data_IF_905417417959
#
_entry.id   IF_905417417959
#
_cell.length_a   1.000
_cell.length_b   1.000
_cell.length_c   1.000
_cell.angle_alpha   90.00
_cell.angle_beta   90.00
_cell.angle_gamma   90.00
#
_symmetry.space_group_name_H-M   'P 1'
#
loop_
_entity.id
_entity.type
_entity.pdbx_description
1 polymer ?
#
# COMPACT_ATOMS: atom_id res chain seq x y z
N UNK A 1 -4.93 -28.36 -7.71
CA UNK A 1 -4.73 -29.31 -9.08
C UNK A 1 -5.95 -28.92 -10.41
N UNK A 2 -5.53 -29.92 -11.32
CA UNK A 2 -6.38 -29.76 -12.42
C UNK A 2 -7.95 -30.19 -12.39
N UNK A 3 -9.49 -29.11 -12.17
CA UNK A 3 -10.17 -29.95 -11.59
C UNK A 3 -10.87 -30.78 -13.33
N UNK A 4 -10.88 -31.31 -12.96
CA UNK A 4 -11.67 -33.02 -14.39
C UNK A 4 -12.93 -32.09 -14.58
N UNK A 5 -14.02 -31.43 -13.66
CA UNK A 5 -15.37 -31.15 -13.71
C UNK A 5 -15.14 -29.97 -14.43
N UNK A 6 -14.67 -29.24 -14.64
CA UNK A 6 -14.06 -27.76 -15.18
C UNK A 6 -14.76 -27.89 -16.61
N UNK A 7 -15.87 -26.63 -17.12
CA UNK A 7 -16.42 -26.94 -18.57
C UNK A 7 -15.53 -27.10 -19.73
N UNK A 8 -14.28 -26.14 -19.47
CA UNK A 8 -12.98 -25.43 -19.89
C UNK A 8 -11.71 -26.15 -19.59
N UNK A 9 -11.79 -27.65 -19.41
CA UNK A 9 -10.70 -28.16 -18.93
C UNK A 9 -9.76 -28.45 -19.98
N UNK A 10 -10.05 -28.72 -21.33
CA UNK A 10 -9.51 -28.97 -22.17
C UNK A 10 -8.32 -27.60 -22.56
N UNK A 11 -8.75 -26.73 -22.46
CA UNK A 11 -8.04 -24.98 -22.13
C UNK A 11 -6.53 -25.40 -21.43
N UNK A 12 -7.33 -25.90 -19.86
CA UNK A 12 -6.10 -25.84 -19.08
C UNK A 12 -5.26 -26.88 -18.81
N UNK A 13 -3.53 -26.34 -19.23
CA UNK A 13 -2.97 -27.28 -19.85
C UNK A 13 -1.88 -28.17 -18.68
N UNK A 14 -1.63 -27.18 -17.23
CA UNK A 14 -1.08 -27.83 -16.01
C UNK A 14 -1.52 -28.69 -15.09
N UNK A 15 -0.89 -29.99 -14.63
CA UNK A 15 -2.15 -30.70 -13.70
C UNK A 15 -2.14 -29.96 -12.37
N UNK A 16 -0.81 -29.38 -12.60
CA UNK A 16 -1.10 -28.91 -10.34
C UNK A 16 -0.03 -27.61 -10.65
N UNK A 17 -0.34 -26.99 -10.12
CA UNK A 17 0.41 -25.66 -9.26
C UNK A 17 0.67 -25.66 -7.54
N UNK A 18 2.02 -25.90 -7.55
CA UNK A 18 2.19 -25.73 -5.91
C UNK A 18 2.68 -24.68 -5.27
N UNK A 19 2.35 -24.34 -4.68
CA UNK A 19 2.21 -22.42 -3.87
C UNK A 19 3.08 -23.12 -2.11
N UNK A 20 4.26 -22.07 -2.15
CA UNK A 20 5.20 -22.30 -1.20
C UNK A 20 5.05 -20.78 -0.08
N UNK A 21 4.49 -21.62 0.60
CA UNK A 21 5.07 -19.69 1.56
C UNK A 21 6.83 -19.75 2.18
N UNK A 22 7.14 -18.68 1.49
CA UNK A 22 8.02 -18.33 1.87
C UNK A 22 8.79 -16.50 1.89
N UNK A 23 9.05 -16.74 3.17
CA UNK A 23 9.50 -15.27 4.36
C UNK A 23 10.63 -14.26 4.09
N UNK A 24 11.51 -15.29 3.69
CA UNK A 24 12.65 -14.73 3.56
C UNK A 24 13.39 -14.80 1.85
N UNK A 25 13.86 -13.49 1.51
CA UNK A 25 14.38 -13.46 0.14
C UNK A 25 15.65 -14.31 -0.59
N UNK A 26 16.36 -14.51 0.15
CA UNK A 26 17.43 -15.49 0.08
C UNK A 26 17.01 -17.01 -0.12
N UNK A 27 16.05 -17.30 0.96
CA UNK A 27 15.56 -18.88 0.73
C UNK A 27 14.70 -18.75 -0.81
N UNK A 28 14.08 -17.94 -1.03
CA UNK A 28 13.12 -17.92 -2.07
C UNK A 28 13.94 -18.22 -3.39
N UNK A 29 14.86 -16.93 -3.44
CA UNK A 29 15.88 -17.14 -4.49
C UNK A 29 16.85 -18.14 -4.49
N UNK A 30 16.95 -19.12 -3.64
CA UNK A 30 18.18 -20.28 -3.54
C UNK A 30 16.80 -21.66 -4.19
N UNK A 31 15.77 -21.61 -3.99
CA UNK A 31 14.78 -22.49 -3.98
C UNK A 31 14.67 -22.24 -5.84
N UNK A 32 15.08 -21.16 -6.01
CA UNK A 32 14.64 -20.74 -7.70
C UNK A 32 16.07 -20.96 -8.56
N UNK A 33 17.24 -21.11 -7.92
CA UNK A 33 18.03 -21.28 -8.54
C UNK A 33 18.60 -23.05 -8.45
N UNK A 34 17.85 -23.38 -7.53
CA UNK A 34 17.84 -24.68 -7.30
C UNK A 34 17.11 -25.75 -7.94
N UNK A 35 15.88 -24.82 -8.55
CA UNK A 35 14.77 -25.15 -9.74
C UNK A 35 13.83 -25.92 -8.64
N UNK A 36 13.93 -25.62 -7.46
CA UNK A 36 12.60 -26.38 -6.63
C UNK A 36 11.35 -25.03 -6.97
N UNK A 37 11.26 -24.34 -7.05
CA UNK A 37 10.23 -23.11 -7.74
C UNK A 37 10.70 -22.69 -9.06
N UNK A 38 9.42 -22.93 -9.57
CA UNK A 38 9.27 -21.52 -11.35
C UNK A 38 9.42 -20.51 -11.60
N UNK A 39 8.96 -19.78 -10.03
CA UNK A 39 8.69 -17.96 -10.02
C UNK A 39 8.66 -17.55 -8.46
N UNK A 40 9.59 -17.13 -7.96
CA UNK A 40 10.18 -16.67 -7.01
C UNK A 40 9.92 -14.67 -6.84
N UNK A 41 9.75 -14.43 -5.49
CA UNK A 41 9.88 -13.08 -5.77
C UNK A 41 11.16 -12.80 -4.95
N UNK A 42 11.26 -11.24 -5.35
CA UNK A 42 12.51 -10.60 -4.82
C UNK A 42 12.35 -9.17 -4.31
N UNK A 43 13.34 -9.11 -3.51
CA UNK A 43 13.12 -7.82 -2.49
C UNK A 43 14.73 -7.26 -2.17
N UNK A 44 14.96 -5.71 -1.98
CA UNK A 44 15.79 -5.36 -1.11
C UNK A 44 17.18 -5.74 -1.79
N UNK A 45 18.41 -5.81 -1.56
CA UNK A 45 19.72 -5.74 -2.03
C UNK A 45 19.47 -6.86 -3.29
N UNK A 46 18.87 -8.14 -3.07
CA UNK A 46 18.60 -9.00 -4.25
C UNK A 46 18.25 -9.11 -5.37
N UNK A 47 16.90 -8.50 -5.12
CA UNK A 47 16.14 -7.44 -6.57
C UNK A 47 17.38 -6.64 -7.32
N UNK A 48 17.87 -5.88 -6.55
CA UNK A 48 18.95 -4.92 -7.28
C UNK A 48 19.67 -5.60 -7.80
N UNK A 49 20.60 -6.63 -7.35
CA UNK A 49 21.48 -7.92 -8.18
C UNK A 49 20.99 -8.15 -9.49
N UNK A 50 19.66 -8.74 -9.01
CA UNK A 50 19.06 -9.51 -10.16
C UNK A 50 18.34 -8.56 -11.53
N UNK A 51 18.64 -7.01 -10.98
CA UNK A 51 17.90 -6.30 -12.18
C UNK A 51 17.98 -6.62 -13.49
N UNK A 52 19.02 -7.38 -13.94
CA UNK A 52 19.21 -7.43 -15.20
C UNK A 52 19.45 -8.89 -15.51
N UNK A 53 18.92 -9.68 -14.90
CA UNK A 53 17.79 -11.34 -15.04
C UNK A 53 17.80 -11.18 -15.88
N UNK A 54 18.03 -11.67 -17.27
CA UNK A 54 16.78 -12.19 -18.69
C UNK A 54 15.80 -13.24 -17.89
N UNK A 55 15.36 -13.52 -16.33
CA UNK A 55 14.83 -14.21 -16.00
C UNK A 55 13.49 -13.53 -14.89
N UNK A 56 14.07 -11.83 -15.50
CA UNK A 56 13.41 -10.80 -14.29
C UNK A 56 11.97 -10.49 -15.13
N UNK A 57 10.86 -10.72 -14.29
CA UNK A 57 9.32 -10.19 -14.92
C UNK A 57 9.14 -9.08 -13.53
N UNK A 58 8.68 -7.82 -13.62
CA UNK A 58 8.10 -6.59 -13.22
C UNK A 58 6.93 -6.79 -13.63
N UNK A 59 6.09 -6.83 -11.98
CA UNK A 59 4.80 -7.26 -11.80
C UNK A 59 3.79 -5.67 -10.94
N UNK A 60 3.53 -4.63 -12.03
CA UNK A 60 3.08 -2.86 -11.42
C UNK A 60 1.86 -3.67 -10.49
N UNK A 61 0.91 -3.12 -9.58
CA UNK A 61 0.02 -3.46 -8.55
C UNK A 61 -0.58 -2.07 -8.91
N UNK A 62 -1.71 -2.12 -9.01
CA UNK A 62 -3.17 -1.33 -8.87
C UNK A 62 -3.10 -1.34 -6.81
N UNK A 63 -2.04 -1.15 -6.25
CA UNK A 63 -1.92 -1.28 -4.18
C UNK A 63 -1.02 -0.47 -3.91
N UNK A 64 -2.11 0.43 -2.93
CA UNK A 64 -1.85 1.58 -2.32
C UNK A 64 -1.30 1.00 -0.75
N UNK A 65 0.18 0.96 -0.30
CA UNK A 65 0.70 0.98 1.24
C UNK A 65 0.37 1.95 1.90
N UNK A 66 0.20 2.29 2.70
CA UNK A 66 -0.44 3.40 3.54
C UNK A 66 -0.11 3.24 5.71
N UNK A 67 0.66 3.96 6.44
CA UNK A 67 -0.03 3.94 7.53
C UNK A 67 -1.12 4.51 7.92
N UNK A 68 -2.14 3.27 8.82
CA UNK A 68 -3.28 3.37 9.22
C UNK A 68 -2.76 3.70 10.61
N UNK A 69 -3.39 4.85 11.13
CA UNK A 69 -3.22 5.79 12.36
C UNK A 69 -4.35 5.40 12.99
N UNK A 70 -4.78 4.66 14.33
CA UNK A 70 -5.83 4.64 14.98
C UNK A 70 -6.13 5.91 15.47
N UNK A 71 -7.44 6.62 15.53
CA UNK A 71 -8.13 7.87 15.79
C UNK A 71 -9.26 7.51 16.22
N UNK A 72 -9.72 6.50 16.61
CA UNK A 72 -10.59 6.44 17.59
C UNK A 72 -11.19 6.75 18.98
N UNK A 73 -9.81 6.25 19.59
CA UNK A 73 -9.64 7.62 21.17
C UNK A 73 -9.16 8.72 21.25
N UNK A 74 -10.91 9.69 21.29
CA UNK A 74 -10.05 11.00 21.29
C UNK A 74 -8.71 11.31 22.13
N UNK A 75 -8.35 10.65 23.36
CA UNK A 75 -7.01 10.92 23.61
C UNK A 75 -6.04 10.36 23.23
N UNK A 76 -5.86 9.41 22.12
CA UNK A 76 -5.15 9.18 21.40
C UNK A 76 -4.29 10.41 20.59
N UNK A 77 -3.15 10.93 20.78
CA UNK A 77 -2.42 11.46 20.35
C UNK A 77 -2.41 11.74 18.66
N UNK A 78 -2.47 10.12 18.00
CA UNK A 78 -2.92 9.88 16.15
C UNK A 78 -3.98 10.96 15.83
N UNK A 79 -5.32 11.50 17.27
CA UNK A 79 -6.38 12.29 16.72
C UNK A 79 -5.87 13.85 15.98
N UNK A 80 -4.43 13.72 16.47
CA UNK A 80 -3.63 15.23 16.51
C UNK A 80 -2.99 15.59 14.66
N UNK A 81 -3.65 16.16 13.93
CA UNK A 81 -3.64 15.76 12.76
C UNK A 81 -2.37 16.91 12.25
N UNK A 82 -1.57 17.53 13.10
CA UNK A 82 -0.27 18.39 12.93
C UNK A 82 0.43 16.66 13.46
N UNK A 83 0.63 16.00 14.16
CA UNK A 83 1.59 14.50 14.33
C UNK A 83 1.04 14.03 13.27
N UNK A 84 0.18 13.52 12.55
CA UNK A 84 -0.24 12.79 11.31
C UNK A 84 0.50 13.04 10.10
N UNK A 85 0.47 14.61 10.07
CA UNK A 85 1.42 15.48 8.85
C UNK A 85 3.14 15.50 9.31
N UNK A 86 3.53 15.40 10.73
CA UNK A 86 4.87 15.41 10.39
C UNK A 86 5.04 13.63 10.21
N UNK A 87 4.70 12.71 10.72
CA UNK A 87 4.82 11.56 10.44
C UNK A 87 5.33 11.55 9.04
N UNK A 88 3.71 12.30 8.08
CA UNK A 88 3.86 12.01 6.63
C UNK A 88 5.24 12.68 5.91
N UNK A 89 5.77 14.17 6.86
CA UNK A 89 6.67 14.73 5.95
C UNK A 89 7.66 13.99 6.15
N UNK A 90 7.75 13.39 7.77
CA UNK A 90 9.52 12.90 8.20
C UNK A 90 9.82 11.49 7.13
N UNK A 91 8.85 10.96 6.45
CA UNK A 91 9.50 9.73 5.70
C UNK A 91 9.21 10.41 4.13
N UNK A 92 10.60 9.65 3.57
CA UNK A 92 11.62 9.67 2.61
C UNK A 92 11.34 8.65 1.55
N UNK A 93 10.14 8.66 1.04
CA UNK A 93 9.46 7.75 -0.29
C UNK A 93 10.22 7.01 -1.01
N UNK A 94 10.91 8.31 -1.44
CA UNK A 94 11.81 7.59 -2.72
C UNK A 94 12.99 6.53 -1.96
N UNK A 95 13.58 6.97 -1.21
CA UNK A 95 14.40 5.86 -0.57
C UNK A 95 14.11 4.43 -0.33
N UNK A 96 12.92 4.36 0.60
CA UNK A 96 11.65 3.47 1.14
C UNK A 96 11.61 2.19 -0.72
N UNK A 97 11.62 3.28 -1.42
CA UNK A 97 11.15 2.49 -3.21
C UNK A 97 12.05 2.20 -3.19
N UNK A 98 13.23 3.01 -3.86
CA UNK A 98 14.13 2.25 -4.49
C UNK A 98 15.17 1.68 -4.01
N UNK A 99 15.68 1.85 -2.60
CA UNK A 99 16.53 1.42 -1.73
C UNK A 99 16.52 0.09 -0.51
N UNK A 100 15.09 0.56 0.30
CA UNK A 100 14.60 -0.56 1.10
C UNK A 100 13.82 -1.76 0.44
N UNK A 101 12.87 -1.42 -0.81
CA UNK A 101 12.05 -2.42 -1.36
C UNK A 101 13.07 -2.78 -2.56
N UNK A 102 13.33 -1.84 -3.09
CA UNK A 102 13.90 -2.33 -4.12
C UNK A 102 13.99 -3.29 -5.09
N UNK A 103 12.45 -3.37 -5.37
CA UNK A 103 11.23 -4.53 -6.38
C UNK A 103 10.71 -3.91 -7.47
N UNK A 104 10.72 -2.51 -7.74
CA UNK A 104 10.31 -1.39 -8.76
C UNK A 104 9.09 -0.94 -8.02
N UNK A 105 8.39 -1.05 -6.78
CA UNK A 105 7.90 -0.55 -6.21
C UNK A 105 7.86 1.43 -6.08
N UNK A 106 6.93 1.81 -6.49
CA UNK A 106 6.75 3.38 -6.71
C UNK A 106 7.00 4.25 -5.26
N UNK A 107 7.29 5.42 -5.11
CA UNK A 107 7.02 6.15 -4.08
C UNK A 107 5.88 6.22 -4.57
N UNK A 108 4.82 6.52 -3.43
CA UNK A 108 3.35 6.95 -3.25
C UNK A 108 3.29 8.48 -3.43
N UNK A 109 2.43 8.64 -4.64
CA UNK A 109 1.89 9.91 -5.02
C UNK A 109 0.76 10.27 -3.68
N UNK A 110 0.05 9.61 -3.88
CA UNK A 110 -1.50 10.10 -3.15
C UNK A 110 -2.47 8.27 -2.60
N UNK A 111 -3.42 8.75 -1.79
CA UNK A 111 -4.06 7.37 -1.64
C UNK A 111 -4.21 6.55 -2.72
N UNK A 112 -4.90 7.01 -3.64
CA UNK A 112 -5.09 6.40 -4.77
C UNK A 112 -3.62 6.52 -5.81
N UNK A 113 -3.08 4.80 -5.95
CA UNK A 113 -2.44 4.74 -6.59
C UNK A 113 -2.44 5.45 -8.34
N UNK A 114 -1.13 5.56 -8.75
CA UNK A 114 -0.74 5.85 -10.39
C UNK A 114 -1.55 5.07 -11.29
N UNK A 115 -1.98 5.64 -12.67
CA UNK A 115 -2.18 4.16 -13.92
C UNK A 115 -3.69 3.85 -13.15
N UNK A 116 -4.61 3.81 -11.97
CA UNK A 116 -5.49 3.05 -11.78
C UNK A 116 -7.17 3.58 -12.61
N UNK A 117 -7.19 5.08 -12.94
CA UNK A 117 -7.99 5.73 -13.81
C UNK A 117 -7.79 6.46 -14.35
N UNK A 118 -8.43 7.13 -15.56
CA UNK A 118 -7.98 8.50 -16.19
C UNK A 118 -9.58 8.97 -16.03
N UNK A 119 -9.25 10.17 -16.23
CA UNK A 119 -10.01 11.66 -16.22
C UNK A 119 -11.16 11.38 -17.64
N UNK A 120 -12.48 10.94 -17.91
CA UNK A 120 -13.43 10.67 -18.68
C UNK A 120 -13.51 12.10 -19.65
N UNK A 121 -12.59 13.45 -18.98
CA UNK A 121 -12.69 14.74 -19.81
C UNK A 121 -11.24 14.88 -20.46
N UNK A 122 -10.08 14.47 -20.21
CA UNK A 122 -8.93 14.98 -20.28
C UNK A 122 -8.20 13.69 -20.54
N UNK A 123 -8.36 12.54 -20.34
CA UNK A 123 -7.38 11.71 -20.06
C UNK A 123 -6.68 11.12 -19.51
N UNK A 124 -6.22 11.73 -18.80
CA UNK A 124 -4.91 12.37 -17.21
C UNK A 124 -5.22 11.22 -16.82
N UNK A 125 -4.27 10.87 -15.68
CA UNK A 125 -4.89 10.21 -14.62
C UNK A 125 -5.09 10.80 -13.56
N UNK A 126 -5.79 9.99 -12.61
CA UNK A 126 -6.34 10.60 -11.22
C UNK A 126 -5.45 11.61 -10.47
N UNK A 127 -3.83 10.62 -10.18
CA UNK A 127 -3.18 11.65 -9.41
C UNK A 127 -2.47 12.82 -9.72
N UNK A 128 -2.50 13.10 -11.13
CA UNK A 128 -2.14 13.67 -11.55
C UNK A 128 -3.28 15.06 -11.45
N UNK A 129 -4.43 14.70 -11.85
CA UNK A 129 -5.72 15.73 -11.66
C UNK A 129 -5.88 15.84 -10.31
N UNK A 130 -5.81 15.07 -9.36
CA UNK A 130 -5.66 15.22 -8.10
C UNK A 130 -4.72 16.19 -7.08
N UNK A 131 -3.50 16.04 -8.13
CA UNK A 131 -2.37 17.14 -7.48
C UNK A 131 -1.57 16.28 -5.54
N UNK A 132 -2.05 15.41 -5.35
CA UNK A 132 -1.84 14.58 -4.83
C UNK A 132 -0.53 14.74 -3.70
N UNK A 133 0.72 14.81 -4.94
CA UNK A 133 1.99 15.16 -5.26
C UNK A 133 2.34 15.90 -4.52
N UNK A 134 1.82 17.15 -4.13
CA UNK A 134 1.92 18.62 -3.30
C UNK A 134 2.27 18.12 -2.21
N UNK A 135 0.99 17.20 -1.86
CA UNK A 135 0.99 17.15 -0.05
C UNK A 135 1.87 15.70 0.20
N UNK A 136 1.77 14.72 -0.55
CA UNK A 136 2.42 13.28 -0.56
C UNK A 136 3.97 13.37 -0.58
N UNK A 137 5.07 14.12 0.00
CA UNK A 137 6.15 14.40 -0.10
C UNK A 137 6.98 14.19 0.86
N UNK A 138 8.44 14.04 1.18
CA UNK A 138 9.47 14.24 1.75
C UNK A 138 9.71 15.66 2.42
N UNK A 139 9.88 16.49 3.28
CA UNK A 139 10.21 17.05 3.38
C UNK A 139 10.19 17.66 5.33
N UNK A 140 11.61 17.22 5.37
CA UNK A 140 12.47 17.49 6.53
C UNK A 140 11.61 18.51 7.28
N UNK A 141 11.78 19.59 6.98
CA UNK A 141 11.45 21.01 7.68
C UNK A 141 10.12 21.02 8.02
N UNK A 142 9.34 20.63 7.60
CA UNK A 142 8.03 21.11 7.61
C UNK A 142 7.45 19.71 8.72
N UNK A 143 8.52 18.33 8.50
CA UNK A 143 7.61 17.46 9.54
C UNK A 143 8.48 17.95 11.05
N UNK A 144 9.30 18.64 10.99
CA UNK A 144 9.88 19.45 12.25
C UNK A 144 8.72 20.63 12.64
N UNK A 145 8.40 20.96 11.85
CA UNK A 145 7.60 22.54 11.93
C UNK A 145 5.90 21.55 12.67
N UNK A 146 5.46 21.21 12.10
CA UNK A 146 4.14 20.60 12.20
C UNK A 146 4.19 19.63 13.35
N UNK A 147 5.70 18.90 14.10
CA UNK A 147 6.03 17.79 15.19
C UNK A 147 5.79 18.96 16.26
N UNK A 148 6.41 19.89 16.18
CA UNK A 148 6.75 21.29 17.45
C UNK A 148 5.41 21.64 17.35
N UNK A 149 4.69 21.66 16.57
CA UNK A 149 2.90 22.23 16.67
C UNK A 149 2.50 21.20 17.69
N UNK A 150 2.36 19.95 16.77
CA UNK A 150 1.62 18.69 17.80
C UNK A 150 1.92 18.45 18.90
N UNK A 151 3.65 18.52 19.39
CA UNK A 151 3.95 18.47 21.02
C UNK A 151 3.33 19.81 21.39
N UNK A 152 3.27 20.85 21.15
CA UNK A 152 2.28 22.08 21.85
C UNK A 152 1.13 21.94 21.96
N UNK A 153 0.10 21.37 21.18
CA UNK A 153 -1.16 21.34 21.40
C UNK A 153 -1.29 19.58 22.13
N UNK A 154 -0.47 18.69 21.85
CA UNK A 154 -0.61 17.48 22.96
C UNK A 154 -0.16 17.92 24.22
N UNK A 155 0.42 18.83 24.64
CA UNK A 155 1.66 19.34 25.87
C UNK A 155 2.16 18.17 26.09
N UNK A 156 3.08 17.69 25.05
CA UNK A 156 4.11 16.79 25.61
C UNK A 156 5.14 16.97 24.91
N UNK A 157 6.72 16.50 25.55
CA UNK A 157 7.83 16.85 25.10
C UNK A 157 8.37 15.27 24.15
N UNK A 158 7.49 14.32 24.72
CA UNK A 158 8.16 12.62 24.71
C UNK A 158 7.18 11.84 23.95
N UNK A 159 6.93 11.35 22.95
CA UNK A 159 5.87 10.61 22.97
C UNK A 159 6.60 9.19 21.87
N UNK A 160 5.96 8.03 22.63
CA UNK A 160 6.22 6.89 21.72
C UNK A 160 4.78 6.12 21.48
N UNK A 161 4.92 5.81 20.02
CA UNK A 161 3.70 5.21 19.29
C UNK A 161 4.46 3.54 18.99
N UNK A 162 3.41 2.26 18.39
CA UNK A 162 3.88 1.38 17.89
C UNK A 162 3.11 1.37 16.33
N UNK A 163 3.86 0.51 15.62
CA UNK A 163 4.16 0.62 14.24
C UNK A 163 3.97 -0.90 13.78
N UNK A 164 2.72 -1.69 14.05
CA UNK A 164 2.66 -2.85 13.98
C UNK A 164 3.12 -3.52 11.99
N UNK A 165 3.64 -4.17 11.73
CA UNK A 165 4.05 -4.42 10.25
C UNK A 165 3.65 -5.87 10.18
N UNK A 166 4.04 -6.59 9.01
CA UNK A 166 4.22 -8.23 8.79
C UNK A 166 5.61 -8.62 9.13
N UNK A 167 4.95 -10.15 9.62
CA UNK A 167 6.58 -10.53 9.99
C UNK A 167 7.67 -11.10 8.61
N UNK A 168 7.39 -10.70 7.66
CA UNK A 168 8.09 -10.89 6.40
C UNK A 168 9.38 -10.16 6.76
N UNK A 169 10.21 -10.93 5.80
CA UNK A 169 12.09 -10.03 6.38
C UNK A 169 11.70 -8.27 5.36
N UNK A 170 11.30 -8.65 4.22
CA UNK A 170 11.13 -7.28 3.51
C UNK A 170 9.98 -6.57 4.82
N UNK A 171 9.32 -6.71 4.96
CA UNK A 171 8.02 -6.05 6.20
C UNK A 171 9.04 -5.55 7.56
N UNK A 172 9.56 -6.66 7.68
CA UNK A 172 10.32 -5.65 9.21
C UNK A 172 11.73 -4.76 8.80
N UNK A 173 12.20 -5.10 7.56
CA UNK A 173 13.13 -3.90 7.21
C UNK A 173 12.41 -2.73 6.71
N UNK A 174 11.05 -2.83 6.43
CA UNK A 174 10.61 -1.56 5.88
C UNK A 174 9.82 -1.07 7.47
N UNK A 175 9.57 -1.57 8.20
CA UNK A 175 9.41 -1.40 9.71
C UNK A 175 10.21 -0.64 10.33
N UNK A 176 11.91 -0.77 10.21
CA UNK A 176 12.85 -0.39 11.02
C UNK A 176 13.09 0.80 10.20
N UNK A 177 13.18 0.79 9.05
CA UNK A 177 13.10 2.26 7.92
C UNK A 177 12.20 3.35 8.31
N UNK A 178 11.24 2.98 8.65
CA UNK A 178 10.06 3.93 9.26
C UNK A 178 10.74 4.09 10.81
N UNK A 179 10.74 3.36 11.53
CA UNK A 179 11.10 3.72 12.64
C UNK A 179 12.21 4.85 12.57
N UNK A 180 13.17 4.59 12.28
CA UNK A 180 14.69 5.41 11.83
C UNK A 180 14.05 6.57 11.63
N UNK A 181 13.11 6.84 10.50
CA UNK A 181 12.86 8.22 9.52
C UNK A 181 12.25 8.90 10.87
N UNK A 182 11.16 8.35 11.21
CA UNK A 182 10.21 8.90 12.00
C UNK A 182 10.89 9.44 13.32
N UNK A 183 11.58 8.94 13.97
CA UNK A 183 13.05 9.17 15.07
C UNK A 183 13.59 10.41 15.03
N UNK A 184 14.49 10.11 14.14
CA UNK A 184 15.74 10.83 13.61
C UNK A 184 15.33 12.01 13.05
N UNK A 185 13.66 12.45 12.65
CA UNK A 185 13.43 13.46 12.29
C UNK A 185 12.67 14.18 13.29
N UNK A 186 12.03 13.52 13.79
CA UNK A 186 11.07 14.16 15.13
C UNK A 186 11.26 13.90 16.76
N UNK A 187 11.92 14.96 17.32
CA UNK A 187 12.98 14.69 18.23
C UNK A 187 11.61 14.08 19.58
N UNK A 188 12.32 13.53 19.96
CA UNK A 188 10.99 12.74 21.57
C UNK A 188 10.32 12.30 20.87
N UNK A 189 10.14 11.72 19.35
CA UNK A 189 9.40 10.79 19.27
C UNK A 189 10.03 9.32 19.38
N UNK A 190 9.86 8.55 19.64
CA UNK A 190 9.77 6.72 19.93
C UNK A 190 8.95 5.86 18.97
N UNK A 191 9.38 5.61 18.06
CA UNK A 191 8.51 4.62 17.52
C UNK A 191 8.80 3.02 17.81
N UNK A 192 8.26 1.90 18.23
CA UNK A 192 8.20 0.48 18.52
C UNK A 192 7.56 -0.15 17.11
N UNK A 193 8.55 -1.41 16.70
CA UNK A 193 7.88 -1.90 15.73
C UNK A 193 7.62 -3.29 16.23
N UNK A 194 6.41 -3.51 15.83
CA UNK A 194 5.72 -4.91 16.41
C UNK A 194 5.49 -5.98 15.00
N UNK A 195 6.47 -6.82 14.59
CA UNK A 195 5.71 -7.63 13.65
C UNK A 195 5.38 -8.67 13.86
N UNK A 196 4.29 -8.79 13.37
CA UNK A 196 3.01 -10.11 13.71
C UNK A 196 2.91 -10.54 12.24
N UNK A 197 2.34 -12.06 12.22
CA UNK A 197 1.90 -12.88 10.93
C UNK A 197 0.41 -11.70 10.57
N UNK A 198 0.40 -12.05 8.95
CA UNK A 198 -0.48 -11.05 8.65
C UNK A 198 -1.97 -11.62 9.28
N UNK A 199 -2.63 -12.62 9.31
CA UNK A 199 -3.96 -12.85 10.17
C UNK A 199 -4.13 -12.68 11.34
N UNK A 200 -2.81 -12.16 12.44
CA UNK A 200 -2.78 -11.44 13.59
C UNK A 200 -2.85 -10.07 13.51
N UNK A 201 -2.06 -9.18 12.35
CA UNK A 201 -2.53 -7.97 12.38
C UNK A 201 -3.93 -7.66 11.70
N UNK A 202 -4.50 -8.59 10.80
CA UNK A 202 -5.81 -8.56 9.89
C UNK A 202 -6.91 -8.59 11.21
N UNK A 203 -6.66 -9.52 12.23
CA UNK A 203 -7.36 -9.72 13.72
C UNK A 203 -7.61 -8.43 14.54
N UNK A 204 -6.40 -7.83 14.89
CA UNK A 204 -5.88 -6.85 15.44
C UNK A 204 -6.54 -5.45 15.19
N UNK A 205 -6.12 -4.86 13.54
CA UNK A 205 -6.46 -4.27 13.00
C UNK A 205 -8.50 -3.70 13.17
N UNK A 206 -9.09 -4.92 12.62
CA UNK A 206 -10.46 -5.24 12.49
C UNK A 206 -11.20 -5.26 14.36
N UNK A 207 -10.21 -5.25 15.14
CA UNK A 207 -10.51 -4.93 16.54
C UNK A 207 -10.32 -3.98 17.61
N UNK A 208 -9.83 -2.85 16.17
CA UNK A 208 -9.15 -1.65 17.06
C UNK A 208 -7.77 -1.69 18.11
N UNK A 209 -6.67 -2.88 17.51
CA UNK A 209 -6.30 -3.31 18.91
C UNK A 209 -4.69 -2.55 18.53
N UNK A 210 -4.58 -1.61 17.39
CA UNK A 210 -3.52 -1.18 17.17
C UNK A 210 -3.44 0.70 17.33
N UNK A 211 -1.90 1.43 16.83
CA UNK A 211 -1.74 2.72 17.43
C UNK A 211 -1.50 3.09 15.58
N UNK A 212 0.11 2.24 15.46
CA UNK A 212 -0.57 2.17 13.59
C UNK A 212 -0.08 1.20 13.23
N UNK A 213 -0.88 0.91 11.63
CA UNK A 213 -0.54 -0.40 11.07
C UNK A 213 0.04 -0.12 9.91
N UNK A 214 1.08 -0.64 9.47
CA UNK A 214 1.50 -1.02 7.84
C UNK A 214 0.12 -1.45 7.03
N UNK A 215 -0.41 -0.96 6.34
CA UNK A 215 -1.89 -1.94 5.94
C UNK A 215 -1.49 -1.51 3.86
N UNK A 216 -1.98 -2.45 3.62
CA UNK A 216 -2.29 -2.91 1.78
C UNK A 216 -3.37 -2.59 1.65
N UNK A 217 -3.63 -1.78 0.47
CA UNK A 217 -5.12 -2.17 -0.35
C UNK A 217 -4.59 -2.77 -1.80
N UNK A 218 -5.42 -3.84 -2.64
CA UNK A 218 -4.88 -3.91 -3.64
C UNK A 218 -6.41 -3.61 -4.50
N UNK A 219 -6.48 -2.89 -5.43
CA UNK A 219 -7.78 -2.63 -6.04
C UNK A 219 -8.60 -3.90 -6.75
N UNK A 220 -9.91 -4.33 -6.57
CA UNK A 220 -10.77 -4.90 -6.82
C UNK A 220 -11.09 -4.46 -8.20
N UNK A 221 -10.97 -3.37 -9.00
CA UNK A 221 -11.57 -3.13 -9.92
C UNK A 221 -11.20 -1.51 -10.01
N UNK A 222 -10.94 -1.51 -11.48
CA UNK A 222 -9.93 -0.16 -11.67
C UNK A 222 -10.68 1.40 -11.18
N UNK A 223 -11.02 1.54 -11.01
CA UNK A 223 -11.43 3.26 -10.10
C UNK A 223 -11.59 3.67 -8.98
N UNK A 224 -10.86 4.93 -8.72
CA UNK A 224 -10.83 5.73 -7.65
C UNK A 224 -11.63 5.35 -5.99
N UNK A 225 -12.78 5.25 -6.31
CA UNK A 225 -14.03 4.83 -5.31
C UNK A 225 -13.20 2.93 -4.07
N UNK A 226 -12.84 2.51 -5.59
CA UNK A 226 -11.79 0.88 -4.58
C UNK A 226 -11.23 1.41 -3.77
N UNK A 227 -10.38 2.53 -3.50
CA UNK A 227 -9.48 3.26 -2.50
C UNK A 227 -10.16 3.83 -1.48
N UNK A 228 -10.97 5.06 -1.97
CA UNK A 228 -11.13 5.88 -1.03
C UNK A 228 -12.59 5.90 -0.19
N UNK A 229 -13.38 4.92 -0.70
CA UNK A 229 -14.46 4.56 0.02
C UNK A 229 -13.87 3.61 1.27
N UNK A 230 -13.02 3.06 1.52
CA UNK A 230 -12.13 2.63 2.43
C UNK A 230 -12.30 3.18 3.72
N UNK A 231 -12.13 4.99 3.62
CA UNK A 231 -11.85 5.95 4.75
C UNK A 231 -13.13 6.42 4.79
N UNK A 232 -14.87 5.98 4.41
CA UNK A 232 -15.92 6.53 4.59
C UNK A 232 -15.86 6.40 6.10
N UNK A 233 -16.94 7.02 6.95
CA UNK A 233 -16.46 6.74 8.12
C UNK A 233 -17.71 5.75 9.01
N UNK A 234 -18.20 5.39 7.61
CA UNK A 234 -19.70 4.31 8.13
C UNK A 234 -18.52 2.88 7.81
N UNK A 235 -17.81 3.15 7.39
CA UNK A 235 -17.08 1.41 6.24
C UNK A 235 -16.28 0.76 7.68
N UNK A 236 -16.54 -0.88 7.72
CA UNK A 236 -15.72 -1.95 8.76
C UNK A 236 -14.63 -1.63 7.88
N UNK A 237 -14.24 -1.12 6.83
CA UNK A 237 -12.68 -1.11 6.13
C UNK A 237 -12.15 0.03 6.79
N UNK A 238 -12.99 1.14 7.59
CA UNK A 238 -12.38 1.93 8.21
C UNK A 238 -11.72 1.70 9.17
N UNK A 239 -10.68 0.75 9.33
CA UNK A 239 -10.20 -0.12 10.43
C UNK A 239 -9.32 1.47 11.54
N UNK A 240 -9.06 2.51 10.98
CA UNK A 240 -8.15 3.76 11.78
C UNK A 240 -9.41 4.55 12.12
N UNK A 241 -10.39 4.38 12.09
CA UNK A 241 -11.79 5.33 12.18
C UNK A 241 -11.25 7.06 11.94
N UNK A 242 -10.75 7.05 10.92
CA UNK A 242 -10.72 8.29 10.16
C UNK A 242 -12.75 9.18 10.28
N UNK A 243 -12.80 10.24 10.58
CA UNK A 243 -13.86 10.91 10.09
C UNK A 243 -13.74 11.95 9.89
N UNK A 244 -14.48 12.57 8.60
CA UNK A 244 -14.82 13.62 7.79
C UNK A 244 -15.45 13.71 7.26
N UNK A 245 -16.99 14.41 7.75
CA UNK A 245 -18.49 14.88 6.92
C UNK A 245 -17.91 15.13 5.66
N UNK A 246 -17.28 16.45 5.27
CA UNK A 246 -16.72 16.78 3.79
C UNK A 246 -16.32 15.66 3.46
N UNK A 247 -15.45 14.70 3.61
CA UNK A 247 -14.88 13.27 2.72
C UNK A 247 -16.30 12.85 2.08
N UNK A 248 -17.08 12.28 3.18
CA UNK A 248 -18.21 11.04 3.16
C UNK A 248 -19.28 11.94 2.34
N UNK A 249 -19.01 13.12 2.53
CA UNK A 249 -20.59 13.85 1.63
C UNK A 249 -19.82 13.63 -0.17
N UNK A 250 -18.20 13.58 -0.09
CA UNK A 250 -17.98 13.59 -1.71
C UNK A 250 -18.40 11.95 -2.06
N UNK A 251 -17.53 11.13 -0.91
CA UNK A 251 -17.76 9.73 -1.35
C UNK A 251 -19.57 9.00 -2.08
N UNK A 252 -20.41 9.62 -0.69
CA UNK A 252 -21.56 9.36 -0.89
C UNK A 252 -22.22 9.84 -2.15
N UNK A 253 -21.49 11.52 -2.64
CA UNK A 253 -22.48 11.56 -3.59
C UNK A 253 -22.07 11.21 -5.17
N UNK A 254 -20.58 10.85 -5.43
CA UNK A 254 -19.91 9.62 -6.48
C UNK A 254 -20.53 8.33 -6.21
N UNK A 255 -21.54 8.17 -5.35
CA UNK A 255 -21.65 6.25 -5.10
C UNK A 255 -23.59 7.04 -5.72
N UNK A 256 -24.17 8.06 -5.54
CA UNK A 256 -25.66 8.01 -5.56
C UNK A 256 -25.64 9.57 -6.51
N UNK A 257 -25.85 10.57 -6.09
CA UNK A 257 -26.44 12.05 -7.03
C UNK A 257 -25.94 12.12 -8.26
N UNK A 258 -24.31 11.79 -8.06
CA UNK A 258 -23.53 12.00 -9.46
C UNK A 258 -23.33 11.13 -10.33
N UNK A 259 -23.46 10.24 -9.77
CA UNK A 259 -22.74 8.35 -10.70
C UNK A 259 -23.03 8.17 -11.91
N UNK A 260 -24.39 9.20 -12.25
CA UNK A 260 -24.38 9.24 -13.53
C UNK A 260 -23.94 9.95 -14.75
N UNK A 261 -23.25 10.83 -13.52
CA UNK A 261 -22.36 12.42 -14.37
C UNK A 261 -20.40 12.16 -14.52
N UNK A 262 -20.42 11.52 -15.37
CA UNK A 262 -18.38 10.99 -14.86
C UNK A 262 -17.92 12.21 -14.86
N UNK A 263 -18.30 13.43 -15.14
CA UNK A 263 -17.31 14.54 -15.21
C UNK A 263 -17.22 15.04 -13.33
N UNK A 264 -18.62 14.96 -13.34
CA UNK A 264 -18.72 15.71 -11.89
C UNK A 264 -18.55 14.18 -10.31
N UNK A 265 -19.01 13.12 -10.54
CA UNK A 265 -18.56 12.06 -10.24
C UNK A 265 -17.32 12.39 -10.32
N UNK A 266 -16.18 12.12 -11.22
CA UNK A 266 -14.88 12.66 -11.11
C UNK A 266 -14.32 13.72 -10.35
N UNK A 267 -14.86 15.10 -9.91
CA UNK A 267 -14.81 15.78 -9.21
C UNK A 267 -15.22 15.73 -7.95
N UNK A 268 -15.82 14.81 -7.53
CA UNK A 268 -15.92 14.30 -6.33
C UNK A 268 -14.94 13.00 -5.56
N UNK A 269 -14.58 12.54 -6.37
CA UNK A 269 -13.38 11.83 -5.80
C UNK A 269 -12.30 12.74 -5.94
N UNK A 270 -11.85 13.42 -6.92
CA UNK A 270 -10.93 14.20 -6.67
C UNK A 270 -10.85 15.18 -5.23
N UNK A 271 -12.02 15.63 -5.05
CA UNK A 271 -12.34 16.20 -4.15
C UNK A 271 -12.03 15.55 -2.33
N UNK A 272 -12.60 14.18 -2.63
CA UNK A 272 -12.59 13.49 -1.36
C UNK A 272 -11.05 13.25 -1.29
N UNK A 273 -10.46 12.44 -2.65
CA UNK A 273 -8.67 12.19 -2.29
C UNK A 273 -8.03 13.69 -1.68
N UNK A 274 -8.25 14.74 -2.27
CA UNK A 274 -7.60 15.94 -1.71
C UNK A 274 -8.49 16.01 0.05
N UNK A 275 -8.89 16.30 0.38
CA UNK A 275 -9.53 16.31 1.49
C UNK A 275 -8.80 15.24 2.52
N UNK A 276 -8.47 13.86 2.02
CA UNK A 276 -8.12 12.43 3.16
C UNK A 276 -6.60 12.78 2.94
N UNK A 277 -5.76 13.52 1.95
CA UNK A 277 -4.24 13.77 1.92
C UNK A 277 -4.25 14.80 2.85
N UNK A 278 -5.27 16.11 2.76
CA UNK A 278 -5.16 17.11 2.92
C UNK A 278 -4.82 16.82 5.24
N UNK A 279 -6.42 15.87 5.27
CA UNK A 279 -6.04 15.65 6.64
C UNK A 279 -4.99 14.93 7.13
N UNK A 280 -4.38 14.34 6.38
CA UNK A 280 -3.56 12.45 6.73
C UNK A 280 -4.44 11.50 7.43
N UNK A 281 -5.60 11.38 6.79
CA UNK A 281 -6.54 10.18 7.09
C UNK A 281 -5.65 9.13 7.16
N UNK A 282 -4.81 8.71 6.53
CA UNK A 282 -3.91 7.56 6.40
C UNK A 282 -2.62 8.55 5.81
N UNK A 283 -1.14 8.07 5.89
CA UNK A 283 -0.05 8.27 4.99
C UNK A 283 0.09 7.65 4.43
N UNK A 284 0.18 7.77 2.74
CA UNK A 284 0.31 6.50 1.84
C UNK A 284 1.86 6.46 1.83
N UNK A 285 2.45 5.32 1.60
CA UNK A 285 4.20 5.58 1.79
C UNK A 285 4.89 4.38 0.35
N UNK A 286 4.16 4.02 -0.33
CA UNK A 286 4.42 3.23 -1.39
C UNK A 286 3.31 2.91 -2.58
N UNK A 287 3.58 2.97 -3.65
CA UNK A 287 2.74 1.71 -4.35
C UNK A 287 3.50 0.71 -4.84
N UNK A 288 2.73 -0.32 -4.59
CA UNK A 288 3.60 -1.48 -4.66
C UNK A 288 3.62 -2.19 -6.19
N UNK A 289 4.85 -2.49 -6.27
CA UNK A 289 4.88 -3.84 -7.13
C UNK A 289 6.41 -5.04 -6.84
N UNK A 290 5.85 -5.83 -7.61
CA UNK A 290 6.80 -6.80 -7.20
C UNK A 290 7.83 -7.39 -8.64
N UNK A 291 9.29 -7.66 -8.20
CA UNK A 291 9.97 -7.98 -9.46
C UNK A 291 10.08 -9.74 -8.75
N UNK A 292 9.86 -10.87 -10.01
CA UNK A 292 10.19 -11.86 -9.67
C UNK A 292 11.33 -12.44 -10.62
N UNK A 293 11.94 -13.38 -10.40
CA UNK A 293 12.60 -14.37 -11.26
C UNK A 293 11.36 -15.29 -11.60
N UNK A 294 11.82 -15.39 -12.93
CA UNK A 294 10.46 -16.49 -13.62
C UNK A 294 11.10 -18.05 -14.63
N UNK A 295 11.28 -18.88 -14.27
CA UNK A 295 11.66 -19.56 -15.12
C UNK A 295 11.20 -19.54 -16.94
N UNK A 296 12.49 -19.28 -17.56
CA UNK A 296 11.70 -19.10 -19.28
C UNK A 296 10.93 -20.18 -19.88
N UNK A 297 10.75 -21.08 -19.19
CA UNK A 297 10.11 -22.33 -19.63
C UNK A 297 8.78 -21.59 -19.32
N UNK A 298 8.01 -20.96 -18.33
CA UNK A 298 6.94 -20.94 -18.15
C UNK A 298 6.16 -19.85 -18.99
N UNK A 299 5.23 -20.13 -19.35
CA UNK A 299 4.69 -19.27 -20.50
C UNK A 299 2.80 -19.20 -20.09
N UNK A 300 2.69 -18.19 -20.18
CA UNK A 300 1.31 -17.96 -20.46
C UNK A 300 0.58 -17.49 -18.95
N UNK A 301 1.77 -17.28 -18.20
CA UNK A 301 0.44 -16.89 -16.49
C UNK A 301 0.61 -15.68 -16.28
N UNK A 302 -0.99 -15.31 -16.49
CA UNK A 302 -1.60 -13.92 -16.72
C UNK A 302 -1.17 -13.40 -15.35
N UNK A 303 -1.32 -11.95 -15.40
CA UNK A 303 -0.98 -11.38 -14.11
C UNK A 303 -1.70 -10.15 -14.31
N UNK A 304 -2.89 -9.93 -13.71
CA UNK A 304 -4.46 -8.72 -13.22
C UNK A 304 -3.27 -7.74 -12.30
N UNK A 305 -3.25 -6.67 -12.55
CA UNK A 305 -2.67 -5.22 -11.92
C UNK A 305 -3.86 -4.82 -10.87
N UNK A 306 -5.21 -5.30 -10.97
CA UNK A 306 -6.15 -5.26 -10.05
C UNK A 306 -7.35 -7.03 -9.71
N UNK A 307 -8.04 -6.77 -8.76
CA UNK A 307 -8.65 -8.40 -8.63
C UNK A 307 -7.72 -9.63 -8.14
N UNK A 308 -8.26 -10.49 -9.19
CA UNK A 308 -7.26 -12.02 -8.78
C UNK A 308 -6.13 -11.52 -9.14
N UNK A 309 -4.94 -11.80 -8.71
CA UNK A 309 -3.60 -11.34 -8.99
C UNK A 309 -3.11 -11.99 -10.24
N UNK A 310 -3.25 -13.68 -10.28
CA UNK A 310 -2.65 -14.82 -11.13
C UNK A 310 -3.91 -15.31 -11.58
N UNK A 311 -3.87 -15.65 -12.96
CA UNK A 311 -4.78 -16.20 -13.75
C UNK A 311 -3.95 -17.90 -14.25
N UNK A 312 -3.53 -18.62 -13.66
CA UNK A 312 -3.26 -19.83 -14.25
C UNK A 312 -3.99 -21.03 -15.24
N UNK A 313 -4.70 -20.56 -15.59
CA UNK A 313 -5.59 -21.38 -16.97
C UNK A 313 -5.45 -21.53 -17.65
N UNK A 314 -4.02 -20.26 -18.47
CA UNK A 314 -3.47 -20.60 -20.04
C UNK A 314 -2.21 -21.03 -19.52
N UNK A 315 -1.91 -21.03 -18.63
CA UNK A 315 0.30 -21.04 -17.99
C UNK A 315 0.56 -23.00 -18.72
N UNK A 316 1.37 -22.92 -19.25
CA UNK A 316 2.11 -24.31 -19.26
C UNK A 316 3.63 -24.36 -19.24
N UNK A 317 4.01 -25.38 -19.33
CA UNK A 317 5.92 -25.60 -19.13
C UNK A 317 6.18 -25.49 -20.89
N UNK A 318 7.58 -25.53 -21.64
CA UNK A 318 7.77 -25.88 -22.62
C UNK A 318 8.92 -27.06 -22.22
#
# INVERSE_FOLDING_TARGET
>A
TKNEEYWDKETVKLDKVAINVVKEAPTALNLYETGEVDDTYLSGELAQQMQNSPDLVQLKAASSFYLEMNQADEKSPLTNANLRRAMSYAIDRDSLAKNILANGSLPSQGFVPVDVAKSPKTGEDFVKEAGSDKLVKYDKKKAVEYWNKAKQELGVSNLTVDLMVDDSEGAKKMGEYLQGSLSDTLEGLKVTVTPVPMAVRLDRTLKGDFQIAVRGWSADYSDPINFLDLLESSTSNNRGRYSNPEYDKFIAASKTTDVNDPEKRWEDLINAEKTVIADMGVVPIYQKAESHLRAPNVKEIIYHPTGAKYDFKWAYKE
#
